data_IF_630957157235
#
_entry.id   IF_630957157235
#
_cell.length_a   1.000
_cell.length_b   1.000
_cell.length_c   1.000
_cell.angle_alpha   90.00
_cell.angle_beta   90.00
_cell.angle_gamma   90.00
#
_symmetry.space_group_name_H-M   'P 1'
#
loop_
_entity.id
_entity.type
_entity.pdbx_description
1 polymer ?
#
# COMPACT_ATOMS: atom_id res chain seq x y z
N UNK A 1 39.52 -0.22 -44.45
CA UNK A 1 39.33 0.90 -43.11
C UNK A 1 37.72 1.36 -43.12
N UNK A 2 37.03 0.67 -42.38
CA UNK A 2 35.14 1.26 -42.50
C UNK A 2 35.30 2.30 -41.26
N UNK A 3 35.40 3.78 -41.01
CA UNK A 3 34.89 4.27 -39.90
C UNK A 3 32.92 3.85 -39.43
N UNK A 4 32.63 3.33 -38.72
CA UNK A 4 31.55 3.08 -37.94
C UNK A 4 30.89 4.60 -37.83
N UNK A 5 30.47 5.55 -38.76
CA UNK A 5 29.84 6.34 -38.25
C UNK A 5 28.78 6.32 -37.06
N UNK A 6 29.29 6.32 -35.88
CA UNK A 6 28.28 6.52 -34.73
C UNK A 6 27.65 8.45 -35.28
N UNK A 7 26.13 7.56 -35.33
CA UNK A 7 25.02 8.85 -35.79
C UNK A 7 24.66 9.46 -34.15
N UNK A 8 25.29 10.72 -33.63
CA UNK A 8 25.74 11.58 -32.37
C UNK A 8 24.47 12.30 -32.56
N UNK A 9 23.10 11.67 -32.74
CA UNK A 9 22.04 12.69 -32.49
C UNK A 9 22.28 13.81 -31.69
N UNK A 10 22.86 15.63 -31.78
CA UNK A 10 23.28 16.34 -31.47
C UNK A 10 21.37 16.47 -31.04
N UNK A 11 20.86 16.67 -30.05
CA UNK A 11 19.86 16.98 -29.78
C UNK A 11 20.23 18.58 -29.55
N UNK A 12 19.32 18.69 -29.69
CA UNK A 12 18.95 20.79 -29.50
C UNK A 12 19.40 20.86 -28.07
N UNK A 13 20.17 22.06 -28.07
CA UNK A 13 20.18 22.66 -26.57
C UNK A 13 18.53 23.15 -25.89
N UNK A 14 17.99 23.47 -26.78
CA UNK A 14 16.67 23.82 -26.46
C UNK A 14 15.72 22.38 -25.61
N UNK A 15 15.72 21.15 -25.80
CA UNK A 15 15.38 19.61 -25.48
C UNK A 15 16.08 19.40 -24.17
N UNK A 16 17.39 20.20 -23.91
CA UNK A 16 17.98 19.96 -22.56
C UNK A 16 17.07 20.71 -21.52
N UNK A 17 17.30 22.13 -21.78
CA UNK A 17 16.71 23.18 -21.28
C UNK A 17 14.83 23.15 -21.13
N UNK A 18 14.32 21.92 -21.50
CA UNK A 18 12.61 21.99 -22.00
C UNK A 18 12.90 20.86 -20.80
N UNK A 19 13.67 19.46 -21.13
CA UNK A 19 13.37 18.88 -19.62
C UNK A 19 14.17 18.74 -18.32
N UNK A 20 15.20 19.82 -18.09
CA UNK A 20 15.37 20.23 -16.85
C UNK A 20 13.76 21.38 -16.22
N UNK A 21 13.48 21.73 -17.14
CA UNK A 21 12.30 22.95 -16.73
C UNK A 21 11.13 21.52 -16.26
N UNK A 22 11.24 20.81 -17.12
CA UNK A 22 9.93 19.77 -16.39
C UNK A 22 10.20 18.84 -15.55
N UNK A 23 11.35 18.50 -14.98
CA UNK A 23 11.97 18.30 -14.19
C UNK A 23 11.76 18.90 -12.81
N UNK A 24 12.46 19.77 -13.29
CA UNK A 24 12.15 20.63 -11.87
C UNK A 24 11.01 21.28 -11.65
N UNK A 25 9.65 21.44 -12.41
CA UNK A 25 8.04 21.86 -12.37
C UNK A 25 7.14 20.14 -11.77
N UNK A 26 7.88 19.26 -12.48
CA UNK A 26 7.55 18.29 -11.45
C UNK A 26 8.07 18.03 -9.96
N UNK A 27 9.02 17.99 -9.73
CA UNK A 27 9.55 18.06 -8.17
C UNK A 27 9.15 19.00 -7.72
N UNK A 28 9.22 20.66 -7.84
CA UNK A 28 8.33 21.62 -7.40
C UNK A 28 7.22 21.08 -6.49
N UNK A 29 6.37 20.00 -7.26
CA UNK A 29 5.17 19.96 -6.98
C UNK A 29 5.51 18.93 -5.39
N UNK A 30 6.14 18.24 -5.00
CA UNK A 30 6.40 17.54 -4.31
C UNK A 30 7.10 18.74 -2.93
N UNK A 31 6.51 18.98 -1.94
CA UNK A 31 6.82 19.95 -0.90
C UNK A 31 8.67 20.29 -1.11
N UNK A 32 8.51 21.67 -0.78
CA UNK A 32 9.93 22.19 -0.93
C UNK A 32 11.19 21.05 0.24
N UNK A 33 10.68 21.01 1.61
CA UNK A 33 11.28 19.86 2.50
C UNK A 33 11.95 18.68 1.87
N UNK A 34 11.10 18.28 1.03
CA UNK A 34 11.39 16.91 0.69
C UNK A 34 12.34 16.56 -0.31
N UNK A 35 12.54 17.52 -1.50
CA UNK A 35 13.36 18.11 -2.65
C UNK A 35 14.60 18.48 -2.74
N UNK A 36 14.63 19.57 -1.96
CA UNK A 36 15.48 20.57 -1.43
C UNK A 36 17.37 19.92 -1.76
N UNK A 37 17.06 18.39 -1.49
CA UNK A 37 17.90 17.34 -1.72
C UNK A 37 18.13 16.85 -2.83
N UNK A 38 17.43 16.94 -4.20
CA UNK A 38 18.22 16.66 -5.11
C UNK A 38 19.19 18.05 -5.79
N UNK A 39 20.22 17.45 -5.56
CA UNK A 39 21.37 18.12 -6.58
C UNK A 39 20.75 18.26 -7.54
N UNK A 40 21.52 19.88 -8.27
CA UNK A 40 21.21 19.92 -9.66
C UNK A 40 22.44 18.82 -10.15
N UNK A 41 23.19 18.00 -9.99
CA UNK A 41 23.89 16.86 -10.57
C UNK A 41 22.76 15.92 -10.84
N UNK A 42 21.65 15.71 -10.02
CA UNK A 42 20.79 14.87 -10.06
C UNK A 42 19.91 14.86 -11.34
N UNK A 43 19.18 16.25 -11.30
CA UNK A 43 18.61 16.36 -12.07
C UNK A 43 19.27 16.16 -13.63
N UNK A 44 20.71 16.89 -14.02
CA UNK A 44 21.63 16.66 -14.75
C UNK A 44 21.39 15.30 -15.32
N UNK A 45 21.90 14.48 -14.31
CA UNK A 45 21.82 12.88 -14.44
C UNK A 45 20.66 12.28 -15.65
N UNK A 46 19.37 12.63 -14.59
CA UNK A 46 18.29 12.41 -15.22
C UNK A 46 18.04 12.85 -16.86
N UNK A 47 18.24 13.85 -16.95
CA UNK A 47 18.28 14.42 -18.05
C UNK A 47 18.89 14.07 -19.21
N UNK A 48 20.59 14.03 -18.89
CA UNK A 48 21.06 13.07 -19.65
C UNK A 48 20.10 11.50 -19.93
N UNK A 49 19.87 10.74 -19.20
CA UNK A 49 19.92 9.62 -18.86
C UNK A 49 18.26 9.34 -19.93
N UNK A 50 17.22 10.29 -19.67
CA UNK A 50 16.14 10.41 -20.80
C UNK A 50 16.50 10.94 -22.51
N UNK A 51 17.48 11.82 -22.78
CA UNK A 51 17.88 12.29 -24.03
C UNK A 51 18.97 10.96 -24.73
N UNK A 52 19.89 10.10 -23.66
CA UNK A 52 20.65 8.90 -24.49
C UNK A 52 19.49 7.79 -24.42
N UNK A 53 17.71 7.83 -24.47
CA UNK A 53 17.24 7.18 -24.93
C UNK A 53 15.89 7.43 -25.85
N UNK A 54 16.54 8.78 -26.23
CA UNK A 54 15.46 9.36 -27.41
C UNK A 54 13.98 9.92 -26.49
N UNK A 55 14.45 10.39 -25.83
CA UNK A 55 13.28 11.25 -24.90
C UNK A 55 13.68 12.79 -24.91
N UNK A 56 12.56 13.11 -25.85
CA UNK A 56 12.59 15.06 -25.76
C UNK A 56 11.68 15.80 -24.80
N UNK A 57 10.65 14.99 -24.28
CA UNK A 57 9.66 15.55 -23.22
C UNK A 57 8.94 14.33 -22.71
N UNK A 58 9.06 14.90 -21.38
CA UNK A 58 7.44 13.99 -20.39
C UNK A 58 6.19 14.05 -20.45
N UNK A 59 5.87 13.02 -21.14
CA UNK A 59 4.55 13.27 -21.50
C UNK A 59 3.60 13.65 -20.09
N UNK A 60 2.40 14.46 -20.17
CA UNK A 60 1.84 14.91 -19.29
C UNK A 60 0.26 13.86 -19.35
N UNK A 61 -0.36 13.38 -18.58
CA UNK A 61 -1.29 12.53 -17.95
C UNK A 61 -2.09 13.55 -17.27
N UNK A 62 -3.56 13.70 -17.63
CA UNK A 62 -4.54 14.19 -16.55
C UNK A 62 -5.33 13.25 -16.31
N UNK A 63 -5.39 11.63 -16.05
CA UNK A 63 -5.79 11.04 -14.96
C UNK A 63 -4.60 10.06 -14.64
N UNK A 64 -4.82 8.97 -13.58
CA UNK A 64 -4.19 7.84 -13.39
C UNK A 64 -4.51 6.74 -13.98
N UNK A 65 -5.53 6.69 -14.47
CA UNK A 65 -5.76 5.32 -15.79
C UNK A 65 -5.09 5.85 -17.02
N UNK A 66 -4.89 7.34 -17.40
CA UNK A 66 -4.34 7.06 -18.57
C UNK A 66 -2.69 6.77 -18.59
N UNK A 67 -2.31 7.41 -17.35
CA UNK A 67 -0.83 6.90 -16.50
C UNK A 67 -0.75 5.70 -16.53
N UNK A 68 -1.56 4.71 -16.15
CA UNK A 68 -1.62 3.24 -15.60
C UNK A 68 -1.46 2.76 -17.17
N UNK A 69 -2.37 3.10 -17.75
CA UNK A 69 -2.49 1.99 -19.14
C UNK A 69 -0.84 2.32 -20.18
N UNK A 70 -0.69 3.84 -19.69
CA UNK A 70 0.80 4.33 -20.66
C UNK A 70 2.01 3.77 -19.99
N UNK A 71 2.01 3.47 -19.09
CA UNK A 71 3.56 2.85 -17.84
C UNK A 71 3.51 1.60 -18.47
N UNK A 72 1.94 0.66 -18.73
CA UNK A 72 1.92 -0.46 -18.57
C UNK A 72 2.58 -1.14 -19.61
N UNK A 73 2.10 -0.13 -21.11
CA UNK A 73 2.68 -0.35 -22.21
C UNK A 73 4.05 0.24 -22.64
N UNK A 74 4.74 -1.41 -22.24
CA UNK A 74 6.26 -1.36 -22.58
C UNK A 74 7.06 -0.78 -24.08
N UNK A 75 6.17 -0.01 -24.76
CA UNK A 75 6.72 0.63 -26.13
C UNK A 75 6.06 2.04 -26.09
N UNK A 76 5.73 2.13 -24.97
CA UNK A 76 5.50 3.63 -24.90
C UNK A 76 6.51 4.66 -24.21
N UNK A 77 6.63 6.04 -24.29
CA UNK A 77 7.70 6.59 -23.86
C UNK A 77 7.62 7.01 -22.02
N UNK A 78 6.42 6.89 -21.65
CA UNK A 78 6.42 7.22 -19.88
C UNK A 78 6.55 5.55 -19.44
N UNK A 79 6.70 4.29 -20.28
CA UNK A 79 7.77 3.25 -19.62
C UNK A 79 8.89 3.39 -19.56
N UNK A 80 9.39 3.83 -20.93
CA UNK A 80 11.10 4.26 -20.81
C UNK A 80 11.40 5.41 -19.63
N UNK A 81 10.21 6.27 -19.41
CA UNK A 81 10.96 7.19 -18.12
C UNK A 81 10.46 6.81 -17.22
N UNK A 82 9.74 5.79 -16.84
CA UNK A 82 9.71 4.99 -15.61
C UNK A 82 10.65 3.97 -14.87
N UNK A 83 11.25 3.43 -16.07
CA UNK A 83 12.60 3.19 -16.16
C UNK A 83 13.73 4.21 -16.12
N UNK A 84 13.61 5.41 -16.40
CA UNK A 84 15.03 5.95 -16.02
C UNK A 84 14.75 6.03 -14.65
N UNK A 85 13.36 6.89 -13.70
CA UNK A 85 13.32 7.03 -13.21
C UNK A 85 13.56 5.86 -11.66
N UNK A 86 13.47 5.11 -11.78
CA UNK A 86 13.31 3.50 -11.65
C UNK A 86 15.30 3.07 -10.90
N UNK A 87 16.13 3.73 -12.06
CA UNK A 87 17.46 3.78 -11.14
C UNK A 87 17.98 4.17 -9.88
N UNK A 88 18.72 3.00 -9.64
CA UNK A 88 18.90 2.71 -8.45
C UNK A 88 19.87 4.17 -7.53
N UNK A 89 19.76 5.13 -7.77
CA UNK A 89 20.83 6.63 -7.11
C UNK A 89 19.78 6.60 -6.02
N UNK A 90 20.04 6.32 -4.84
CA UNK A 90 19.60 7.20 -3.53
C UNK A 90 18.86 8.55 -3.47
N UNK A 91 17.78 8.52 -3.97
CA UNK A 91 16.79 9.52 -3.81
C UNK A 91 16.38 8.74 -2.30
N UNK A 92 17.37 9.35 -1.12
CA UNK A 92 17.23 8.82 0.29
C UNK A 92 15.84 10.18 0.48
N UNK A 93 14.93 9.80 0.99
CA UNK A 93 14.11 10.51 2.06
C UNK A 93 13.07 10.12 1.20
N UNK A 94 11.74 9.89 2.11
CA UNK A 94 10.37 9.38 1.90
C UNK A 94 9.61 9.05 0.81
N UNK A 95 10.09 9.80 -0.53
CA UNK A 95 9.43 9.58 -1.88
C UNK A 95 9.80 8.15 -2.62
N UNK A 96 8.80 7.42 -2.65
CA UNK A 96 9.30 6.35 -3.16
C UNK A 96 9.03 6.62 -5.43
N UNK A 97 9.74 5.52 -5.64
CA UNK A 97 9.85 5.58 -7.34
C UNK A 97 8.48 5.46 -7.85
N UNK A 98 7.84 5.22 -7.47
CA UNK A 98 6.34 5.29 -8.36
C UNK A 98 5.64 6.28 -8.12
N UNK A 99 5.49 7.34 -6.79
CA UNK A 99 5.52 8.76 -6.56
C UNK A 99 6.24 9.89 -7.51
N UNK A 100 7.32 9.58 -7.34
CA UNK A 100 8.37 10.38 -8.44
C UNK A 100 7.53 10.33 -9.98
N UNK A 101 7.41 9.03 -10.96
CA UNK A 101 6.86 8.77 -11.87
C UNK A 101 5.25 9.82 -11.93
N UNK A 102 4.45 9.53 -11.21
CA UNK A 102 3.20 10.39 -11.26
C UNK A 102 3.32 11.72 -10.98
N UNK A 103 4.25 12.28 -10.09
CA UNK A 103 4.67 14.03 -10.39
C UNK A 103 5.25 14.54 -11.16
N UNK A 104 5.96 13.30 -12.41
CA UNK A 104 6.93 14.24 -13.28
C UNK A 104 5.54 13.98 -14.33
N UNK A 105 4.45 12.60 -14.58
CA UNK A 105 3.82 12.49 -15.73
C UNK A 105 2.62 12.49 -15.25
N UNK A 106 1.97 13.59 -14.08
CA UNK A 106 0.66 13.76 -13.92
C UNK A 106 0.28 15.10 -13.87
N UNK A 107 -0.05 15.84 -14.87
CA UNK A 107 -0.02 17.29 -14.82
C UNK A 107 -0.19 18.10 -13.45
N UNK A 108 -1.66 17.82 -13.19
CA UNK A 108 -1.93 18.44 -11.62
C UNK A 108 -1.78 17.79 -10.68
N UNK A 109 -1.11 16.67 -10.17
CA UNK A 109 -0.43 16.09 -9.60
C UNK A 109 0.28 16.48 -8.31
N UNK A 110 -0.39 16.76 -7.08
CA UNK A 110 0.67 17.42 -6.07
C UNK A 110 0.87 15.90 -4.99
N UNK A 111 1.60 16.08 -4.03
CA UNK A 111 1.80 15.31 -2.72
C UNK A 111 0.74 15.80 -2.21
N UNK A 112 0.06 14.95 -1.55
CA UNK A 112 -0.62 15.22 -0.18
C UNK A 112 0.22 15.74 1.00
N UNK A 113 -0.57 16.67 1.48
CA UNK A 113 0.02 17.50 3.01
C UNK A 113 -0.21 16.58 3.70
N UNK A 114 0.41 15.61 4.63
CA UNK A 114 0.04 14.52 5.38
C UNK A 114 0.32 15.91 6.39
N UNK A 115 -0.81 16.59 6.56
CA UNK A 115 -1.42 16.78 8.24
C UNK A 115 -1.78 15.92 8.79
N UNK A 116 -1.76 15.61 9.71
CA UNK A 116 -2.58 14.46 10.88
C UNK A 116 -4.11 14.32 10.39
N UNK A 117 -4.50 13.41 9.39
CA UNK A 117 -5.80 13.06 9.01
C UNK A 117 -5.91 13.12 7.26
N UNK A 118 -4.59 13.87 6.67
CA UNK A 118 -5.09 13.21 5.20
C UNK A 118 -4.56 12.25 5.19
N UNK A 119 -5.59 11.45 3.74
CA UNK A 119 -4.63 9.67 3.60
C UNK A 119 -4.16 10.14 2.25
N UNK A 120 -2.88 9.13 1.63
CA UNK A 120 -2.73 9.29 0.39
C UNK A 120 -1.30 10.18 0.72
N UNK A 121 -0.44 9.40 -1.06
CA UNK A 121 1.06 9.95 -1.46
C UNK A 121 0.63 11.52 -2.17
N UNK A 122 -0.28 10.78 -3.13
CA UNK A 122 -0.35 11.86 -4.23
C UNK A 122 -2.26 12.10 -4.31
N UNK A 123 -2.24 13.66 -4.13
CA UNK A 123 -3.64 14.28 -4.48
C UNK A 123 -3.65 14.73 -5.88
N UNK A 124 -4.82 13.94 -7.10
CA UNK A 124 -5.13 14.68 -8.54
C UNK A 124 -6.82 15.28 -8.02
N UNK A 125 -6.80 16.70 -8.68
CA UNK A 125 -7.91 17.10 -7.95
C UNK A 125 -8.41 16.80 -6.86
N UNK A 126 -9.34 16.10 -6.74
CA UNK A 126 -10.31 15.60 -5.20
C UNK A 126 -10.08 14.69 -5.00
N UNK A 127 -9.33 13.67 -5.82
CA UNK A 127 -8.76 12.37 -5.67
C UNK A 127 -7.37 11.67 -4.91
N UNK A 128 -7.76 11.57 -3.89
CA UNK A 128 -6.18 10.96 -2.92
C UNK A 128 -5.67 9.33 -3.16
N UNK A 129 -4.88 9.48 -3.56
CA UNK A 129 -3.95 8.13 -4.28
C UNK A 129 -3.03 7.45 -3.07
N UNK A 130 -2.88 6.59 -2.63
CA UNK A 130 -1.94 5.67 -1.92
C UNK A 130 -0.78 4.81 -2.61
N UNK A 131 0.03 5.30 -2.71
CA UNK A 131 1.29 4.29 -3.39
C UNK A 131 1.65 3.26 -2.95
N UNK A 132 1.84 2.07 -3.27
CA UNK A 132 2.94 0.92 -2.34
C UNK A 132 3.19 -0.43 -3.42
N UNK A 133 4.48 -0.38 -3.04
CA UNK A 133 5.05 -1.43 -3.52
C UNK A 133 4.11 -2.94 -3.24
N UNK A 134 4.30 -3.64 -4.40
CA UNK A 134 3.78 -5.33 -4.34
C UNK A 134 4.01 -5.69 -3.12
N UNK A 135 5.38 -5.63 -2.72
CA UNK A 135 5.66 -6.56 -1.43
C UNK A 135 5.37 -5.51 -0.23
N UNK A 136 5.13 -4.83 -0.45
CA UNK A 136 4.67 -3.05 0.53
C UNK A 136 3.61 -3.90 1.52
N UNK A 137 3.76 -3.48 2.85
CA UNK A 137 2.85 -3.65 3.44
C UNK A 137 1.88 -2.51 3.95
N UNK A 138 0.39 -2.16 3.81
CA UNK A 138 -0.28 -0.83 3.88
C UNK A 138 -0.30 -0.80 5.17
N UNK A 139 0.43 -0.10 6.10
CA UNK A 139 0.17 0.33 7.39
C UNK A 139 -0.84 0.94 7.57
N UNK A 140 -2.02 1.21 8.43
CA UNK A 140 -3.11 1.87 8.82
C UNK A 140 -3.09 1.99 10.45
N UNK A 141 -3.13 3.47 10.54
CA UNK A 141 -2.82 4.14 12.13
C UNK A 141 -4.62 3.22 12.36
N UNK A 142 -4.58 2.93 13.51
CA UNK A 142 -6.16 2.11 14.13
C UNK A 142 -6.85 3.78 14.08
N UNK A 143 -5.86 4.70 15.08
CA UNK A 143 -6.74 5.83 15.43
C UNK A 143 -7.12 7.23 14.72
N UNK A 144 -7.06 7.01 13.65
CA UNK A 144 -7.27 8.01 12.61
C UNK A 144 -8.54 8.08 12.08
N UNK A 145 -9.32 7.00 11.68
CA UNK A 145 -10.80 6.95 11.35
C UNK A 145 -11.66 6.41 12.11
N UNK A 146 -12.80 7.32 12.41
CA UNK A 146 -13.77 6.38 13.32
C UNK A 146 -14.27 5.64 13.02
N UNK A 147 -14.77 4.86 12.16
CA UNK A 147 -15.18 3.65 11.40
C UNK A 147 -13.89 2.48 11.58
N UNK A 148 -13.06 2.49 10.94
CA UNK A 148 -12.09 1.58 11.15
C UNK A 148 -11.52 1.33 13.17
N UNK A 149 -11.67 2.17 13.75
CA UNK A 149 -11.70 2.62 15.33
C UNK A 149 -13.01 1.65 16.13
N UNK A 150 -13.94 1.75 15.31
CA UNK A 150 -15.79 1.12 15.95
C UNK A 150 -15.21 -0.42 15.42
N UNK A 151 -14.70 -0.30 14.02
CA UNK A 151 -14.45 -2.14 13.71
C UNK A 151 -13.52 -2.92 14.78
N UNK A 152 -12.44 -2.22 15.24
CA UNK A 152 -11.36 -2.79 16.17
C UNK A 152 -11.98 -2.80 17.32
N UNK A 153 -12.71 -1.63 17.96
CA UNK A 153 -13.29 -1.89 19.30
C UNK A 153 -14.13 -3.11 19.11
N UNK A 154 -14.84 -3.21 17.96
CA UNK A 154 -15.81 -4.64 18.09
C UNK A 154 -15.32 -5.77 18.23
N UNK A 155 -13.91 -6.08 17.98
CA UNK A 155 -12.85 -7.22 17.92
C UNK A 155 -12.68 -7.21 19.34
N UNK A 156 -12.02 -6.35 19.87
CA UNK A 156 -11.73 -6.10 20.98
C UNK A 156 -12.70 -6.55 22.30
N UNK A 157 -13.92 -5.75 21.71
CA UNK A 157 -15.48 -6.20 22.67
C UNK A 157 -15.63 -7.99 22.66
N UNK A 158 -15.85 -8.82 21.96
CA UNK A 158 -15.74 -9.81 21.46
C UNK A 158 -14.71 -10.52 22.16
N UNK A 159 -13.72 -10.02 21.87
CA UNK A 159 -12.44 -11.25 22.74
C UNK A 159 -12.81 -11.21 24.03
N UNK A 160 -12.91 -9.79 24.53
CA UNK A 160 -13.03 -9.72 26.07
C UNK A 160 -14.30 -10.09 26.85
N UNK A 161 -14.81 -9.88 26.00
CA UNK A 161 -16.36 -10.73 26.30
C UNK A 161 -16.09 -12.70 26.49
N UNK A 162 -15.58 -13.01 25.27
CA UNK A 162 -14.99 -14.40 25.76
C UNK A 162 -14.12 -15.11 26.48
N UNK A 163 -13.38 -14.01 26.95
CA UNK A 163 -12.47 -14.04 28.13
C UNK A 163 -13.01 -13.53 29.54
N UNK A 164 -13.98 -12.93 29.93
CA UNK A 164 -14.97 -13.03 31.33
C UNK A 164 -15.63 -14.40 31.11
N UNK A 165 -16.74 -14.44 29.94
CA UNK A 165 -17.52 -15.80 30.03
C UNK A 165 -16.76 -16.86 30.50
N UNK A 166 -15.30 -16.99 29.75
CA UNK A 166 -15.07 -18.48 29.94
C UNK A 166 -14.18 -18.47 31.44
N UNK A 167 -13.64 -17.56 31.72
CA UNK A 167 -12.73 -17.61 32.55
C UNK A 167 -13.60 -17.73 34.24
N UNK A 168 -14.73 -17.02 33.83
CA UNK A 168 -15.58 -17.12 35.03
C UNK A 168 -17.02 -18.42 35.24
N UNK A 169 -16.95 -18.70 33.88
CA UNK A 169 -17.96 -19.76 34.21
C UNK A 169 -17.41 -21.18 33.65
N UNK A 170 -16.37 -21.47 33.21
CA UNK A 170 -16.07 -22.29 32.20
C UNK A 170 -14.54 -22.97 32.53
N UNK A 171 -14.18 -22.74 33.17
CA UNK A 171 -12.91 -22.33 34.19
C UNK A 171 -11.74 -23.64 33.55
N UNK A 172 -12.32 -24.90 33.62
CA UNK A 172 -11.65 -25.92 33.53
C UNK A 172 -11.95 -26.97 31.91
N UNK A 173 -13.09 -26.22 30.98
CA UNK A 173 -12.80 -26.42 29.74
C UNK A 173 -11.81 -26.56 28.57
N UNK A 174 -11.83 -27.74 27.86
CA UNK A 174 -11.01 -27.23 26.75
C UNK A 174 -10.28 -25.92 26.56
N UNK A 175 -11.82 -25.47 25.99
CA UNK A 175 -12.09 -24.05 25.25
C UNK A 175 -11.38 -22.83 26.51
N UNK A 176 -11.45 -23.20 27.56
CA UNK A 176 -10.93 -21.91 28.52
C UNK A 176 -9.37 -22.29 28.14
N UNK A 177 -8.64 -23.73 28.63
CA UNK A 177 -7.58 -23.55 28.10
C UNK A 177 -6.94 -23.08 26.60
N UNK A 178 -7.16 -23.02 26.32
CA UNK A 178 -7.52 -22.51 24.60
C UNK A 178 -7.18 -21.26 24.16
N UNK A 179 -8.41 -20.61 24.91
CA UNK A 179 -7.99 -19.44 25.55
C UNK A 179 -6.92 -18.78 25.90
N UNK A 180 -7.18 -19.09 27.05
CA UNK A 180 -5.54 -18.82 27.75
C UNK A 180 -4.10 -18.94 27.23
N UNK A 181 -4.02 -19.68 26.23
CA UNK A 181 -3.00 -20.08 25.50
C UNK A 181 -2.50 -19.19 24.74
N UNK A 182 -3.69 -19.11 24.12
CA UNK A 182 -3.37 -18.25 22.49
C UNK A 182 -4.01 -17.08 22.73
N UNK A 183 -4.42 -16.38 23.24
CA UNK A 183 -5.48 -14.87 23.75
C UNK A 183 -5.29 -14.45 24.72
N UNK A 184 -4.48 -14.76 25.78
CA UNK A 184 -4.11 -13.75 26.23
C UNK A 184 -3.08 -12.57 26.59
N UNK A 185 -2.53 -12.42 25.32
CA UNK A 185 -2.09 -11.16 24.54
C UNK A 185 -3.07 -10.77 23.92
N UNK A 186 -2.46 -9.12 23.80
CA UNK A 186 -2.82 -7.75 23.24
C UNK A 186 -3.40 -8.41 22.32
N UNK A 187 -5.07 -7.33 21.85
CA UNK A 187 -5.33 -7.72 20.38
C UNK A 187 -4.09 -6.95 19.60
N UNK A 188 -3.57 -5.95 19.99
CA UNK A 188 -2.19 -5.46 19.54
C UNK A 188 -1.38 -6.15 18.60
N UNK A 189 -1.55 -7.60 19.26
CA UNK A 189 -0.38 -8.47 18.82
C UNK A 189 -0.35 -9.54 18.07
N UNK A 190 -1.94 -9.42 17.63
CA UNK A 190 -2.48 -10.11 16.70
C UNK A 190 -1.67 -10.26 15.31
N UNK A 191 -1.33 -11.58 15.06
CA UNK A 191 -0.73 -12.20 13.74
C UNK A 191 -1.44 -12.58 12.44
N UNK A 192 -1.44 -12.67 11.58
CA UNK A 192 -2.54 -13.88 10.42
C UNK A 192 -2.62 -15.23 11.17
N UNK A 193 -1.80 -15.81 11.94
CA UNK A 193 -1.87 -16.85 12.86
C UNK A 193 -3.11 -17.06 13.79
N UNK A 194 -2.99 -15.82 14.47
CA UNK A 194 -3.82 -15.45 15.44
C UNK A 194 -5.56 -15.00 15.53
N UNK A 195 -5.63 -14.52 13.98
CA UNK A 195 -7.12 -14.53 13.39
C UNK A 195 -7.38 -15.61 13.06
N UNK A 196 -6.73 -16.64 12.28
CA UNK A 196 -6.90 -18.07 12.12
C UNK A 196 -7.27 -19.16 12.88
N UNK A 197 -6.52 -18.64 14.54
CA UNK A 197 -6.89 -19.34 15.89
C UNK A 197 -8.17 -18.83 16.57
N UNK A 198 -8.47 -17.28 16.11
CA UNK A 198 -9.48 -17.29 16.89
C UNK A 198 -10.54 -17.25 15.89
N UNK A 199 -10.64 -17.54 14.89
CA UNK A 199 -11.79 -18.54 14.11
C UNK A 199 -12.44 -19.64 15.03
N UNK A 200 -11.02 -20.49 14.65
CA UNK A 200 -11.47 -21.33 15.44
C UNK A 200 -11.83 -21.49 16.53
N UNK A 201 -11.48 -21.10 17.44
CA UNK A 201 -12.24 -20.67 19.46
C UNK A 201 -13.66 -20.79 19.11
N UNK A 202 -13.86 -19.41 17.92
CA UNK A 202 -15.47 -19.23 17.67
C UNK A 202 -16.44 -20.29 17.47
N UNK A 203 -15.88 -21.02 16.40
CA UNK A 203 -16.39 -22.69 16.00
C UNK A 203 -16.36 -23.54 16.87
N UNK A 204 -15.52 -23.67 18.29
CA UNK A 204 -15.28 -24.60 19.58
C UNK A 204 -16.41 -24.20 20.30
N UNK A 205 -16.45 -22.99 20.82
CA UNK A 205 -17.67 -22.07 21.60
C UNK A 205 -18.77 -23.00 20.98
N UNK A 206 -18.94 -22.53 19.57
CA UNK A 206 -20.61 -22.86 18.84
C UNK A 206 -21.10 -24.10 19.20
N UNK A 207 -19.90 -24.96 19.34
CA UNK A 207 -19.95 -27.02 18.95
C UNK A 207 -19.93 -27.34 20.30
N UNK A 208 -19.62 -26.43 21.46
CA UNK A 208 -19.32 -27.37 22.79
C UNK A 208 -20.67 -27.33 23.25
N UNK A 209 -21.08 -28.89 24.01
CA UNK A 209 -22.28 -28.91 24.59
C UNK A 209 -21.97 -28.34 25.80
N UNK A 210 -21.13 -28.45 26.21
CA UNK A 210 -20.98 -27.84 27.96
C UNK A 210 -21.91 -26.55 28.06
N UNK A 211 -20.90 -26.09 26.87
CA UNK A 211 -21.39 -24.38 27.15
C UNK A 211 -22.56 -24.36 26.02
N UNK A 212 -23.40 -24.76 25.04
CA UNK A 212 -24.19 -24.74 24.77
C UNK A 212 -25.45 -25.07 25.55
N UNK A 213 -25.88 -25.98 26.51
CA UNK A 213 -26.59 -26.13 27.55
C UNK A 213 -26.49 -25.31 28.87
N UNK A 214 -25.60 -24.20 28.94
CA UNK A 214 -25.31 -23.67 30.42
C UNK A 214 -26.22 -22.35 29.66
N UNK A 215 -27.26 -21.42 30.57
CA UNK A 215 -27.37 -20.50 30.56
C UNK A 215 -26.87 -19.66 30.01
N UNK A 216 -25.51 -19.16 30.61
CA UNK A 216 -24.27 -17.96 30.47
C UNK A 216 -23.88 -18.54 29.06
N UNK A 217 -23.76 -20.10 28.65
CA UNK A 217 -23.05 -20.36 27.86
C UNK A 217 -23.40 -20.11 26.50
N UNK A 218 -25.21 -19.86 26.44
CA UNK A 218 -26.03 -19.58 25.20
C UNK A 218 -25.88 -17.93 24.95
N UNK A 219 -25.58 -17.51 26.29
CA UNK A 219 -25.15 -15.75 25.53
C UNK A 219 -23.74 -15.69 25.08
N UNK A 220 -22.88 -16.42 25.18
CA UNK A 220 -22.28 -16.43 24.57
C UNK A 220 -22.13 -17.01 23.10
N UNK A 221 -22.24 -17.97 23.16
CA UNK A 221 -22.98 -18.46 21.90
C UNK A 221 -23.75 -17.32 21.12
N UNK A 222 -24.84 -17.07 21.27
CA UNK A 222 -25.41 -16.17 20.18
C UNK A 222 -24.90 -14.76 20.45
N UNK A 223 -24.27 -14.38 21.06
CA UNK A 223 -22.60 -13.07 20.83
C UNK A 223 -22.03 -13.32 19.83
N UNK A 224 -21.24 -14.87 19.55
CA UNK A 224 -20.43 -15.32 18.97
C UNK A 224 -20.81 -15.64 17.56
N UNK A 225 -22.19 -16.05 17.68
CA UNK A 225 -22.87 -16.40 16.29
C UNK A 225 -22.85 -15.12 15.01
N UNK A 226 -23.19 -14.33 15.57
CA UNK A 226 -23.16 -13.18 14.83
C UNK A 226 -21.96 -12.54 14.32
N UNK A 227 -20.41 -12.89 14.66
CA UNK A 227 -19.29 -12.26 14.18
C UNK A 227 -18.29 -13.63 13.32
N UNK A 228 -17.98 -13.17 12.59
CA UNK A 228 -16.98 -13.89 11.96
C UNK A 228 -15.64 -12.87 11.33
N UNK A 229 -14.46 -13.74 12.24
CA UNK A 229 -13.35 -13.10 12.32
C UNK A 229 -13.07 -12.90 10.58
N UNK A 230 -13.15 -13.94 9.25
CA UNK A 230 -12.55 -14.00 8.55
C UNK A 230 -13.27 -12.61 7.63
N UNK A 231 -14.69 -11.99 8.13
CA UNK A 231 -15.78 -11.12 7.73
C UNK A 231 -14.95 -9.99 7.69
N UNK A 232 -15.20 -9.97 9.12
CA UNK A 232 -13.93 -8.82 10.10
C UNK A 232 -12.88 -8.17 9.13
N UNK A 233 -11.66 -9.39 9.07
CA UNK A 233 -10.83 -9.24 8.35
C UNK A 233 -11.34 -8.39 6.55
N UNK A 234 -11.95 -8.79 5.81
CA UNK A 234 -12.16 -8.14 4.63
C UNK A 234 -12.80 -7.20 5.02
N UNK A 235 -13.91 -6.88 5.45
CA UNK A 235 -14.54 -5.69 5.86
C UNK A 235 -13.49 -4.62 6.04
N UNK A 236 -12.84 -5.20 7.52
CA UNK A 236 -11.84 -3.57 7.82
C UNK A 236 -10.64 -3.49 6.55
N UNK A 237 -10.26 -4.22 5.96
CA UNK A 237 -9.54 -4.12 4.72
C UNK A 237 -9.99 -3.34 3.53
N UNK A 238 -10.84 -3.63 3.22
CA UNK A 238 -11.83 -3.04 2.17
C UNK A 238 -12.33 -0.96 2.75
N UNK A 239 -12.44 -1.27 4.17
CA UNK A 239 -12.79 0.09 5.03
C UNK A 239 -11.62 1.22 4.92
N UNK A 240 -10.32 0.16 5.05
CA UNK A 240 -9.48 1.25 4.84
C UNK A 240 -8.82 1.26 3.43
N UNK A 241 -9.09 0.46 2.22
CA UNK A 241 -8.81 1.01 0.67
C UNK A 241 -9.37 1.93 0.73
N UNK A 242 -10.83 2.01 0.88
CA UNK A 242 -11.69 2.80 0.45
C UNK A 242 -12.06 4.48 1.26
N UNK A 243 -10.58 4.28 2.20
CA UNK A 243 -10.35 5.40 3.01
C UNK A 243 -9.76 6.26 2.12
N UNK A 244 -8.92 5.99 0.86
CA UNK A 244 -8.18 6.57 -0.01
C UNK A 244 -9.22 7.17 -1.25
N UNK A 245 -9.61 8.60 -1.06
CA UNK A 245 -11.11 8.91 -2.53
C UNK A 245 -10.30 8.26 -3.54
N UNK A 246 -9.19 8.05 -4.80
CA UNK A 246 -8.99 7.79 -5.42
C UNK A 246 -8.42 6.04 -5.51
N UNK A 247 -8.42 5.80 -4.11
CA UNK A 247 -7.68 4.34 -4.29
C UNK A 247 -6.17 3.75 -3.87
N UNK A 248 -6.03 2.47 -3.70
CA UNK A 248 -4.07 2.14 -3.56
C UNK A 248 -3.64 1.83 -4.76
N UNK A 249 -2.51 2.63 -5.43
CA UNK A 249 -2.07 2.17 -6.61
C UNK A 249 -0.38 1.28 -6.53
N UNK A 250 -1.03 0.18 -6.76
CA UNK A 250 0.08 -0.84 -6.64
C UNK A 250 1.59 -0.99 -7.71
N UNK A 251 2.70 -0.57 -7.44
CA UNK A 251 4.00 -0.72 -8.23
C UNK A 251 4.32 -2.24 -8.19
N UNK A 252 4.11 -2.79 -9.41
CA UNK A 252 5.42 -3.94 -9.29
C UNK A 252 6.45 -4.19 -9.92
N UNK A 253 7.50 -4.73 -9.63
CA UNK A 253 8.62 -4.83 -10.18
C UNK A 253 8.91 -5.92 -10.44
N UNK A 254 8.98 -5.94 -11.94
CA UNK A 254 9.74 -7.51 -13.05
C UNK A 254 10.61 -7.61 -12.03
N UNK A 255 10.82 -9.14 -11.89
CA UNK A 255 12.15 -9.42 -11.36
C UNK A 255 12.91 -10.61 -12.34
N UNK A 256 12.02 -10.44 -13.77
CA UNK A 256 13.57 -11.14 -14.82
C UNK A 256 14.39 -10.12 -15.15
N UNK A 257 15.18 -11.07 -15.14
CA UNK A 257 16.74 -11.10 -15.81
C UNK A 257 17.88 -11.13 -14.98
N UNK A 258 18.81 -12.58 -16.04
CA UNK A 258 20.29 -12.16 -15.63
C UNK A 258 20.89 -11.33 -15.72
N UNK A 259 22.19 -11.25 -15.09
CA UNK A 259 22.88 -9.70 -14.45
C UNK A 259 23.32 -9.28 -16.06
N UNK A 260 22.47 -9.51 -16.75
CA UNK A 260 23.24 -9.34 -18.48
C UNK A 260 21.94 -8.20 -18.91
N UNK A 261 20.43 -8.68 -18.37
CA UNK A 261 19.57 -7.51 -19.06
C UNK A 261 18.72 -6.65 -18.00
N UNK A 262 19.50 -5.80 -18.14
CA UNK A 262 18.50 -4.44 -17.25
C UNK A 262 16.78 -4.25 -17.59
N UNK A 263 16.25 -5.19 -17.94
CA UNK A 263 14.98 -4.60 -18.44
C UNK A 263 13.99 -5.11 -17.27
N UNK A 264 13.90 -3.78 -16.39
CA UNK A 264 12.76 -3.36 -15.55
C UNK A 264 11.21 -3.28 -16.07
N UNK A 265 10.49 -3.61 -15.87
CA UNK A 265 9.12 -4.04 -16.25
C UNK A 265 8.49 -3.57 -15.11
N UNK A 266 8.17 -2.38 -15.31
CA UNK A 266 7.40 -1.78 -14.07
C UNK A 266 5.76 -2.03 -14.30
N UNK A 267 4.87 -2.45 -13.53
CA UNK A 267 3.26 -2.52 -13.58
C UNK A 267 2.74 -1.66 -12.34
N UNK A 268 1.85 -1.02 -12.98
CA UNK A 268 1.31 -0.28 -11.86
C UNK A 268 -0.30 -0.70 -12.33
N UNK A 269 -1.20 -0.86 -10.88
CA UNK A 269 -2.73 -1.47 -11.02
C UNK A 269 -3.70 -0.49 -10.19
N UNK A 270 -4.41 0.23 -10.07
CA UNK A 270 -5.31 -0.08 -8.75
C UNK A 270 -5.71 -1.23 -7.78
N UNK A 271 -5.52 -1.39 -6.88
CA UNK A 271 -5.59 -2.15 -6.19
C UNK A 271 -7.51 -2.64 -5.95
N UNK A 272 -8.08 -3.84 -6.03
CA UNK A 272 -9.00 -4.42 -6.16
C UNK A 272 -9.26 -4.49 -4.59
N UNK A 273 -10.21 -3.64 -3.68
CA UNK A 273 -10.42 -3.86 -2.57
C UNK A 273 -10.76 -5.74 -2.17
N UNK A 274 -11.30 -6.09 -2.62
CA UNK A 274 -11.61 -7.73 -2.63
C UNK A 274 -9.89 -8.69 -2.44
N UNK A 275 -8.90 -7.97 -3.19
CA UNK A 275 -7.84 -8.72 -2.83
C UNK A 275 -6.64 -8.32 -1.66
N UNK A 276 -7.31 -7.64 -1.01
CA UNK A 276 -6.37 -7.89 0.44
C UNK A 276 -7.26 -7.99 1.71
N UNK A 277 -6.53 -8.27 2.50
CA UNK A 277 -6.92 -8.60 3.62
C UNK A 277 -5.67 -8.51 4.47
N UNK A 278 -6.84 -8.18 6.37
CA UNK A 278 -5.97 -7.41 7.54
C UNK A 278 -5.02 -8.51 7.95
N UNK A 279 -3.79 -8.57 8.18
CA UNK A 279 -2.41 -9.48 8.19
C UNK A 279 -2.52 -9.72 9.65
N UNK A 280 -2.08 -8.46 10.45
CA UNK A 280 -1.40 -8.15 11.18
C UNK A 280 -2.12 -6.87 12.49
N UNK A 281 -2.28 -7.32 13.78
CA UNK A 281 -2.34 -5.86 14.43
C UNK A 281 -1.06 -5.52 15.37
N UNK A 282 -0.25 -4.42 15.08
CA UNK A 282 0.83 -4.00 15.19
C UNK A 282 0.68 -2.44 16.55
N UNK A 283 0.88 -2.48 17.55
CA UNK A 283 1.00 -1.14 18.11
C UNK A 283 0.36 -0.19 17.91
N UNK A 284 -1.16 -0.27 17.59
CA UNK A 284 -2.09 0.36 16.75
C UNK A 284 -2.33 0.76 15.92
N UNK A 285 -1.75 -0.02 14.71
CA UNK A 285 -1.50 0.02 13.67
C UNK A 285 -2.33 -1.22 12.96
N UNK A 286 -3.07 -1.40 11.93
CA UNK A 286 -2.89 -2.74 10.76
C UNK A 286 -2.64 -2.91 9.81
N UNK A 287 -2.13 -3.66 9.77
CA UNK A 287 -1.34 -4.20 8.16
C UNK A 287 -2.48 -4.90 7.70
N UNK A 288 -2.30 -4.66 6.20
CA UNK A 288 -2.72 -5.51 4.76
C UNK A 288 -2.01 -6.23 4.48
N UNK A 289 -2.17 -6.96 3.55
CA UNK A 289 -1.99 -8.21 2.96
C UNK A 289 -2.03 -8.16 1.53
N UNK A 290 -2.03 -7.54 0.53
CA UNK A 290 -2.56 -8.22 -0.89
C UNK A 290 -2.28 -10.01 -1.21
N UNK A 291 -3.52 -10.30 -1.12
CA UNK A 291 -3.76 -11.71 -1.71
C UNK A 291 -4.21 -11.69 -3.07
N UNK A 292 -3.54 -12.58 -3.86
CA UNK A 292 -3.48 -12.66 -5.06
C UNK A 292 -4.60 -13.93 -5.81
#
# INVERSE_FOLDING_TARGET
LKKSGRLVLVMSADSTIFLNKQIKQGLDKVEKKTLSHLSQSRVDKLVTSLIDIGINQIPQFNSVNDFIKEVNDVTSDAHKIDNVLALPENIKHQTGRGELSMFLMIGESRKSNIKRGETGDVTLGSNSYELKKESGIIDFAIKTRGEVTDKYNELVTIRCFCDKILNSYFTNSDITVYFNQYFRKKITEFSSSDFEQFDNLLIKIKSDDVINNNVVGKILVDTVNNFSVTQWRKDVAKMIINSYSGGVIVYRKSKKGNRKVKRVDSKYELLDCNKVIVQNLTLGNIQLKIIN
#
